data_IF_826878895329
#
_entry.id   IF_826878895329
#
_cell.length_a   1.000
_cell.length_b   1.000
_cell.length_c   1.000
_cell.angle_alpha   90.00
_cell.angle_beta   90.00
_cell.angle_gamma   90.00
#
_symmetry.space_group_name_H-M   'P 1'
#
loop_
_entity.id
_entity.type
_entity.pdbx_description
1 polymer ?
#
# COMPACT_ATOMS: atom_id res chain seq x y z
N UNK A 1 14.34 51.06 89.15
CA UNK A 1 13.63 51.91 87.50
C UNK A 1 13.73 51.51 86.33
N UNK A 2 12.74 50.58 86.10
CA UNK A 2 11.64 50.34 85.19
C UNK A 2 11.94 51.23 83.82
N UNK A 3 12.08 49.82 82.96
CA UNK A 3 11.71 50.49 81.41
C UNK A 3 11.88 48.77 80.82
N UNK A 4 11.00 48.05 80.66
CA UNK A 4 11.30 47.13 79.76
C UNK A 4 10.58 47.29 78.87
N UNK A 5 11.10 46.97 77.70
CA UNK A 5 11.14 47.67 76.22
C UNK A 5 10.33 46.21 75.42
N UNK A 6 8.98 46.24 74.82
CA UNK A 6 8.12 45.43 74.17
C UNK A 6 8.70 45.49 72.78
N UNK A 7 9.45 44.60 72.35
CA UNK A 7 9.54 44.67 71.51
C UNK A 7 9.90 43.04 70.19
N UNK A 8 9.06 41.87 70.98
CA UNK A 8 8.84 40.80 70.04
C UNK A 8 7.62 40.16 69.46
N UNK A 9 6.91 40.98 69.38
CA UNK A 9 5.91 40.59 68.41
C UNK A 9 5.60 41.25 66.67
N UNK A 10 6.54 41.24 66.13
CA UNK A 10 6.19 41.53 65.03
C UNK A 10 7.36 40.65 63.86
N UNK A 11 7.06 39.30 63.61
CA UNK A 11 7.75 38.52 62.57
C UNK A 11 7.41 37.27 62.50
N UNK A 12 5.84 36.93 62.07
CA UNK A 12 5.24 36.19 61.91
C UNK A 12 3.69 36.05 61.47
N UNK A 13 4.01 36.88 60.08
CA UNK A 13 2.59 36.58 59.27
C UNK A 13 3.66 37.09 57.84
N UNK A 14 3.71 35.86 56.74
CA UNK A 14 3.67 36.07 55.95
C UNK A 14 4.77 35.06 54.97
N UNK A 15 4.40 33.95 55.83
CA UNK A 15 4.64 32.73 55.10
C UNK A 15 3.46 32.00 54.14
N UNK A 16 3.56 32.98 52.67
CA UNK A 16 2.64 32.75 51.27
C UNK A 16 2.77 31.48 50.98
N UNK A 17 2.67 30.07 51.90
CA UNK A 17 2.06 28.50 51.51
C UNK A 17 2.11 28.90 49.57
N UNK A 18 3.24 28.89 49.02
CA UNK A 18 3.90 28.03 47.78
C UNK A 18 2.92 26.87 47.16
N UNK A 19 1.85 26.98 46.61
CA UNK A 19 1.28 25.97 46.59
C UNK A 19 2.05 25.34 45.05
N UNK A 20 2.33 24.13 45.46
CA UNK A 20 3.38 23.26 44.50
C UNK A 20 2.79 23.31 43.27
N UNK A 21 2.96 24.04 42.66
CA UNK A 21 2.71 24.06 40.92
C UNK A 21 3.10 22.51 40.76
N UNK A 22 2.24 21.32 40.33
CA UNK A 22 2.41 20.05 40.25
C UNK A 22 2.71 20.39 38.56
N UNK A 23 4.57 19.87 38.49
CA UNK A 23 5.18 19.57 37.70
C UNK A 23 4.48 18.65 37.06
N UNK A 24 3.60 18.94 35.74
CA UNK A 24 3.15 17.97 35.14
C UNK A 24 4.94 17.37 34.26
N UNK A 25 4.96 16.52 34.48
CA UNK A 25 6.21 15.72 34.32
C UNK A 25 6.06 15.35 32.70
N UNK A 26 5.88 15.62 32.16
CA UNK A 26 5.95 15.49 30.47
C UNK A 26 6.52 15.52 29.65
N UNK A 27 6.88 14.68 28.55
CA UNK A 27 7.64 15.14 27.52
C UNK A 27 7.31 15.67 26.33
N UNK A 28 7.80 17.00 25.85
CA UNK A 28 7.16 17.59 24.54
C UNK A 28 7.63 17.18 23.93
N UNK A 29 7.72 16.52 22.52
CA UNK A 29 7.93 16.25 21.09
C UNK A 29 7.55 16.64 19.94
N UNK A 30 7.99 16.81 18.60
CA UNK A 30 7.95 17.30 17.83
C UNK A 30 7.09 16.22 16.77
N UNK A 31 6.32 16.64 16.16
CA UNK A 31 5.99 15.15 15.77
C UNK A 31 5.10 15.60 14.05
N UNK A 32 4.90 14.87 13.29
CA UNK A 32 3.89 15.23 12.27
C UNK A 32 2.46 14.03 12.16
N UNK A 33 1.36 14.64 11.77
CA UNK A 33 0.20 14.03 11.71
C UNK A 33 0.19 13.30 10.21
N UNK A 34 0.14 11.49 9.84
CA UNK A 34 -0.01 11.15 8.96
C UNK A 34 -1.23 10.29 8.28
N UNK A 35 -1.82 9.89 7.97
CA UNK A 35 -2.22 8.63 7.60
C UNK A 35 -2.52 7.75 7.68
N UNK A 36 -2.81 6.93 9.42
CA UNK A 36 -2.89 5.88 9.42
C UNK A 36 -2.41 4.61 8.32
N UNK A 37 -1.30 3.86 8.98
CA UNK A 37 -0.87 2.97 7.81
C UNK A 37 0.21 3.50 6.95
N UNK A 38 0.73 4.48 6.94
CA UNK A 38 1.99 4.89 6.14
C UNK A 38 1.10 5.18 4.44
N UNK A 39 1.41 6.20 3.84
CA UNK A 39 1.40 6.55 2.57
C UNK A 39 1.90 5.54 1.57
N UNK A 40 0.53 5.02 1.20
CA UNK A 40 1.11 3.73 0.20
C UNK A 40 1.58 4.27 -1.28
N UNK A 41 2.53 4.58 -1.68
CA UNK A 41 2.97 4.55 -3.19
C UNK A 41 2.48 3.36 -3.75
N UNK A 42 1.72 3.64 -5.22
CA UNK A 42 1.15 2.85 -6.17
C UNK A 42 1.93 2.65 -7.22
N UNK A 43 2.56 1.53 -7.66
CA UNK A 43 3.30 1.65 -8.84
C UNK A 43 2.54 1.01 -9.97
N UNK A 44 3.56 1.76 -11.41
CA UNK A 44 3.01 1.28 -12.62
C UNK A 44 3.39 -0.36 -12.39
N UNK A 45 2.71 -1.19 -13.29
CA UNK A 45 2.83 -2.59 -13.06
C UNK A 45 4.19 -2.84 -14.47
N UNK A 46 4.76 -3.96 -13.77
CA UNK A 46 5.84 -4.15 -15.25
C UNK A 46 5.36 -5.18 -15.94
N UNK A 47 5.70 -4.33 -17.38
CA UNK A 47 4.87 -5.92 -18.38
C UNK A 47 5.96 -6.75 -18.36
N UNK A 48 4.85 -8.13 -18.34
CA UNK A 48 5.89 -9.49 -18.68
C UNK A 48 6.50 -9.61 -20.22
N UNK A 49 6.70 -8.72 -20.94
CA UNK A 49 7.96 -8.39 -22.05
C UNK A 49 8.65 -7.45 -21.37
N UNK A 50 8.82 -6.58 -20.18
CA UNK A 50 9.54 -5.65 -20.11
C UNK A 50 9.30 -4.48 -20.48
N UNK A 51 9.58 -3.28 -19.60
CA UNK A 51 9.17 -1.98 -19.53
C UNK A 51 7.95 -1.77 -18.88
N UNK A 52 7.54 -0.48 -18.42
CA UNK A 52 7.05 0.42 -17.66
C UNK A 52 5.35 0.65 -18.74
N UNK A 53 4.61 0.30 -18.32
CA UNK A 53 3.23 1.05 -19.69
C UNK A 53 2.93 2.05 -19.48
N UNK A 54 2.74 2.92 -20.27
CA UNK A 54 2.45 4.49 -20.51
C UNK A 54 0.82 4.73 -19.59
N UNK A 55 1.00 5.21 -18.96
CA UNK A 55 -0.66 5.78 -17.99
C UNK A 55 -1.37 6.40 -19.22
N UNK A 56 -2.92 5.31 -19.69
CA UNK A 56 -3.32 6.12 -20.67
C UNK A 56 -4.29 6.98 -20.25
N UNK A 57 -5.14 6.82 -18.88
CA UNK A 57 -6.64 7.20 -18.16
C UNK A 57 -6.31 7.14 -16.82
N UNK A 58 -6.50 8.30 -16.15
CA UNK A 58 -6.45 8.66 -14.60
C UNK A 58 -7.77 9.06 -14.22
N UNK A 59 -8.64 8.03 -13.68
CA UNK A 59 -9.89 8.29 -12.90
C UNK A 59 -10.42 8.65 -11.84
N UNK A 60 -9.17 9.31 -11.13
CA UNK A 60 -9.23 10.01 -10.08
C UNK A 60 -8.52 11.39 -10.03
N UNK A 61 -8.55 12.28 -8.99
CA UNK A 61 -8.10 13.46 -8.51
C UNK A 61 -7.59 13.46 -7.26
N UNK A 62 -6.81 14.38 -7.39
CA UNK A 62 -5.41 15.00 -5.45
C UNK A 62 -7.28 15.25 -4.71
N UNK A 63 -6.97 14.42 -3.11
CA UNK A 63 -7.78 14.06 -2.84
C UNK A 63 -9.68 14.07 -2.61
N UNK A 64 -9.58 13.22 -3.84
CA UNK A 64 -10.70 12.58 -4.16
C UNK A 64 -10.81 11.08 -2.75
N UNK A 65 -11.89 10.43 -2.44
CA UNK A 65 -11.72 9.44 -1.57
C UNK A 65 -12.27 8.12 -2.54
N UNK A 66 -11.40 7.07 -2.15
CA UNK A 66 -11.21 5.84 -3.02
C UNK A 66 -11.66 4.95 -1.73
N UNK A 67 -12.02 3.82 -2.76
CA UNK A 67 -12.32 2.77 -2.23
C UNK A 67 -11.58 1.38 -2.41
N UNK A 68 -11.20 0.50 -1.27
CA UNK A 68 -10.52 -0.57 -2.11
C UNK A 68 -11.15 -1.24 -3.28
N UNK A 69 -10.41 -1.77 -3.82
CA UNK A 69 -10.42 -2.20 -5.33
C UNK A 69 -11.15 -1.62 -6.49
N UNK A 70 -11.29 -0.27 -6.13
CA UNK A 70 -11.21 1.00 -6.94
C UNK A 70 -10.38 1.27 -8.48
N UNK A 71 -10.64 1.29 -9.31
CA UNK A 71 -9.93 1.09 -10.34
C UNK A 71 -9.89 2.89 -10.63
N UNK A 72 -8.07 3.14 -10.42
CA UNK A 72 -7.61 4.42 -10.02
C UNK A 72 -6.81 5.06 -11.46
N UNK A 73 -5.93 3.94 -12.21
CA UNK A 73 -5.43 4.49 -13.45
C UNK A 73 -6.24 2.95 -14.40
N UNK A 74 -5.46 3.58 -15.72
CA UNK A 74 -5.96 2.01 -16.87
C UNK A 74 -4.41 2.78 -18.14
N UNK A 75 -3.53 1.44 -18.43
CA UNK A 75 -2.41 1.59 -18.90
C UNK A 75 -2.68 1.08 -20.69
N UNK A 76 -1.82 2.29 -21.14
CA UNK A 76 -1.79 1.79 -22.59
C UNK A 76 -1.44 0.23 -22.99
N UNK A 77 -1.44 -0.62 -22.49
CA UNK A 77 -1.01 -1.84 -22.74
C UNK A 77 -2.56 -3.01 -23.09
N UNK A 78 -3.64 -2.58 -22.85
CA UNK A 78 -4.99 -2.62 -22.23
C UNK A 78 -5.57 -3.23 -23.50
N UNK A 79 -5.75 -2.45 -24.57
CA UNK A 79 -6.31 -2.84 -25.45
C UNK A 79 -5.61 -4.16 -26.23
N UNK A 80 -4.07 -4.05 -26.48
CA UNK A 80 -3.41 -5.20 -27.14
C UNK A 80 -3.42 -6.25 -26.24
N UNK A 81 -4.14 -6.47 -24.98
CA UNK A 81 -3.78 -7.84 -24.37
C UNK A 81 -5.08 -8.43 -24.39
N UNK A 82 -6.08 -7.34 -24.69
CA UNK A 82 -7.44 -7.69 -24.90
C UNK A 82 -7.54 -8.41 -26.29
N UNK A 83 -6.83 -7.87 -27.26
CA UNK A 83 -7.07 -8.62 -28.64
C UNK A 83 -6.34 -9.82 -28.72
N UNK A 84 -5.09 -10.07 -27.62
CA UNK A 84 -4.31 -11.25 -27.38
C UNK A 84 -4.53 -12.15 -26.91
N UNK A 85 -5.84 -11.73 -26.22
CA UNK A 85 -6.44 -12.88 -25.10
C UNK A 85 -8.01 -12.84 -26.08
N UNK A 86 -8.69 -12.87 -27.03
CA UNK A 86 -9.47 -12.56 -28.06
C UNK A 86 -8.73 -13.82 -29.07
N UNK A 87 -7.97 -12.99 -29.46
CA UNK A 87 -6.98 -14.64 -30.20
C UNK A 87 -7.00 -15.79 -29.64
N UNK A 88 -6.38 -15.86 -28.87
CA UNK A 88 -6.02 -17.30 -27.79
C UNK A 88 -7.44 -18.25 -27.78
N UNK A 89 -8.47 -17.21 -27.50
CA UNK A 89 -9.79 -17.94 -27.07
C UNK A 89 -10.28 -18.35 -28.32
N UNK A 90 -10.31 -17.85 -29.67
CA UNK A 90 -10.75 -18.29 -31.03
C UNK A 90 -9.60 -19.41 -31.58
N UNK A 91 -8.39 -19.59 -31.36
CA UNK A 91 -7.58 -20.61 -31.24
C UNK A 91 -7.97 -21.92 -30.41
N UNK A 92 -7.86 -21.77 -29.36
CA UNK A 92 -8.83 -22.75 -28.17
C UNK A 92 -10.40 -23.17 -28.91
N UNK A 93 -10.93 -22.56 -29.15
CA UNK A 93 -12.47 -22.86 -30.41
C UNK A 93 -12.61 -23.81 -31.36
N UNK A 94 -11.09 -23.45 -32.10
CA UNK A 94 -11.09 -24.16 -33.37
C UNK A 94 -10.24 -25.29 -32.99
N UNK A 95 -9.27 -25.31 -31.93
CA UNK A 95 -8.99 -26.93 -31.83
C UNK A 95 -9.66 -27.87 -30.87
N UNK A 96 -10.83 -27.23 -30.33
CA UNK A 96 -11.90 -27.81 -29.44
C UNK A 96 -12.60 -28.55 -30.59
N UNK A 97 -12.95 -27.59 -31.72
CA UNK A 97 -13.66 -28.45 -32.85
C UNK A 97 -12.91 -29.12 -33.84
N UNK A 98 -11.79 -29.12 -33.74
CA UNK A 98 -10.67 -30.19 -34.33
C UNK A 98 -11.09 -31.22 -33.79
N UNK A 99 -10.63 -31.78 -32.39
CA UNK A 99 -10.71 -32.65 -31.56
C UNK A 99 -12.22 -32.93 -31.54
N UNK A 100 -12.83 -32.73 -31.65
CA UNK A 100 -14.81 -33.29 -31.54
C UNK A 100 -14.45 -34.06 -33.20
N UNK A 101 -14.16 -33.72 -34.22
CA UNK A 101 -13.73 -34.58 -35.26
C UNK A 101 -12.87 -35.58 -35.20
N UNK A 102 -11.83 -35.59 -34.98
CA UNK A 102 -10.91 -36.60 -34.65
C UNK A 102 -11.30 -37.43 -33.97
N UNK A 103 -12.11 -37.50 -33.02
CA UNK A 103 -12.91 -38.36 -32.26
C UNK A 103 -14.03 -38.95 -32.58
N UNK A 104 -14.84 -38.29 -33.48
CA UNK A 104 -15.59 -38.99 -34.02
C UNK A 104 -14.83 -40.39 -35.55
N UNK A 105 -13.90 -40.27 -35.83
CA UNK A 105 -13.27 -40.43 -36.65
C UNK A 105 -12.60 -41.43 -36.31
N UNK A 106 -11.84 -41.06 -34.91
CA UNK A 106 -11.23 -42.60 -34.07
C UNK A 106 -12.49 -43.73 -33.63
N UNK A 107 -14.01 -43.14 -33.48
CA UNK A 107 -14.82 -43.79 -32.93
C UNK A 107 -15.12 -44.92 -34.28
N UNK A 108 -14.89 -44.22 -35.86
CA UNK A 108 -15.07 -44.57 -37.11
C UNK A 108 -14.28 -46.19 -37.26
N UNK A 109 -13.00 -45.61 -37.10
CA UNK A 109 -11.93 -46.51 -37.71
C UNK A 109 -12.05 -47.68 -36.49
N UNK A 110 -12.33 -47.21 -35.25
CA UNK A 110 -12.75 -48.56 -34.24
C UNK A 110 -13.38 -49.99 -34.70
N UNK A 111 -14.61 -49.36 -35.27
CA UNK A 111 -15.43 -49.98 -35.84
C UNK A 111 -14.95 -50.88 -36.65
N UNK A 112 -13.98 -50.56 -37.71
CA UNK A 112 -13.58 -50.89 -38.94
C UNK A 112 -12.30 -51.88 -38.60
N UNK A 113 -11.59 -51.29 -37.79
CA UNK A 113 -10.16 -52.06 -36.86
C UNK A 113 -11.33 -53.81 -36.62
N UNK A 114 -12.04 -53.47 -35.86
CA UNK A 114 -12.69 -54.19 -35.02
C UNK A 114 -13.63 -55.74 -35.99
N UNK A 115 -13.88 -54.83 -37.13
CA UNK A 115 -14.48 -56.03 -38.32
C UNK A 115 -12.82 -56.57 -39.44
N UNK A 116 -11.90 -55.57 -38.75
CA UNK A 116 -10.70 -56.26 -39.63
C UNK A 116 -10.25 -55.65 -40.58
N UNK A 117 -11.18 -54.94 -41.17
CA UNK A 117 -10.90 -53.75 -41.90
C UNK A 117 -9.71 -52.77 -42.64
N UNK A 118 -9.17 -52.57 -41.26
CA UNK A 118 -8.80 -51.46 -41.38
C UNK A 118 -7.27 -51.95 -40.34
N UNK A 119 -6.13 -51.92 -40.63
CA UNK A 119 -4.71 -52.12 -39.48
C UNK A 119 -4.83 -51.19 -38.80
N UNK A 120 -4.51 -52.00 -37.12
CA UNK A 120 -4.13 -51.15 -35.93
C UNK A 120 -3.57 -50.54 -35.92
N UNK A 121 -2.23 -50.15 -36.57
CA UNK A 121 -1.50 -49.33 -36.38
C UNK A 121 -2.23 -47.81 -37.05
N UNK A 122 -2.82 -48.03 -37.97
CA UNK A 122 -4.12 -46.62 -38.35
C UNK A 122 -4.15 -46.00 -37.07
N UNK A 123 -5.25 -46.69 -36.40
CA UNK A 123 -6.29 -46.61 -35.58
C UNK A 123 -5.01 -45.45 -34.20
N UNK A 124 -3.86 -46.35 -33.51
CA UNK A 124 -2.93 -46.10 -32.87
C UNK A 124 -2.24 -45.24 -33.13
N UNK A 125 -2.17 -44.42 -34.54
CA UNK A 125 -1.52 -43.32 -34.78
C UNK A 125 -2.50 -42.33 -34.74
N UNK A 126 -3.97 -42.52 -34.82
CA UNK A 126 -5.08 -41.12 -35.06
C UNK A 126 -5.46 -40.94 -33.59
N UNK A 127 -4.92 -41.75 -32.16
CA UNK A 127 -5.05 -41.79 -30.90
C UNK A 127 -3.87 -40.45 -30.45
N UNK A 128 -2.83 -41.46 -30.63
CA UNK A 128 -1.66 -40.48 -30.50
C UNK A 128 -1.49 -38.75 -31.18
N UNK A 129 -2.01 -38.49 -32.13
CA UNK A 129 -2.25 -37.18 -32.96
C UNK A 129 -3.23 -36.66 -31.95
N UNK A 130 -4.26 -37.52 -31.74
CA UNK A 130 -5.61 -36.50 -30.75
C UNK A 130 -4.91 -36.46 -29.46
N UNK A 131 -4.21 -37.25 -29.11
CA UNK A 131 -3.02 -36.54 -27.75
C UNK A 131 -2.55 -35.51 -27.67
N UNK A 132 -1.69 -35.26 -29.22
CA UNK A 132 -0.80 -34.29 -29.21
C UNK A 132 -1.48 -32.96 -29.18
N UNK A 133 -3.15 -33.16 -29.60
CA UNK A 133 -3.69 -31.89 -29.73
C UNK A 133 -4.52 -31.92 -28.82
N UNK A 134 -4.39 -33.13 -27.79
CA UNK A 134 -4.97 -32.35 -26.81
C UNK A 134 -4.17 -31.60 -26.00
N UNK A 135 -2.73 -32.09 -25.98
CA UNK A 135 -1.81 -31.55 -25.29
C UNK A 135 -1.36 -30.16 -25.63
N UNK A 136 -1.78 -29.70 -26.71
CA UNK A 136 -1.89 -28.05 -26.81
C UNK A 136 -2.98 -27.37 -26.67
N UNK A 137 -4.36 -27.97 -26.06
CA UNK A 137 -5.51 -27.42 -25.68
C UNK A 137 -4.92 -27.41 -24.19
N UNK A 138 -4.13 -27.44 -23.80
CA UNK A 138 -3.57 -27.19 -22.83
C UNK A 138 -2.81 -26.27 -22.31
N UNK A 139 -1.90 -25.90 -23.21
CA UNK A 139 -1.22 -25.20 -23.64
C UNK A 139 -1.75 -23.72 -23.67
N UNK A 140 -2.74 -23.92 -24.65
CA UNK A 140 -3.50 -22.96 -24.76
C UNK A 140 -4.03 -21.89 -23.81
N UNK A 141 -4.93 -22.97 -22.59
CA UNK A 141 -5.21 -22.37 -22.03
C UNK A 141 -4.81 -21.93 -20.86
N UNK A 142 -3.39 -22.15 -20.57
CA UNK A 142 -2.22 -22.01 -19.84
C UNK A 142 -1.84 -20.37 -20.07
N UNK A 143 -1.27 -20.25 -21.69
CA UNK A 143 -1.40 -19.13 -22.54
C UNK A 143 -2.63 -17.70 -22.01
N UNK A 144 -3.62 -18.40 -22.27
CA UNK A 144 -4.87 -17.77 -21.88
C UNK A 144 -4.83 -16.99 -20.26
N UNK A 145 -4.96 -17.76 -19.39
CA UNK A 145 -4.69 -17.66 -17.70
C UNK A 145 -3.53 -16.43 -17.87
N UNK A 146 -2.28 -16.62 -18.43
CA UNK A 146 -1.26 -15.41 -18.24
C UNK A 146 -2.03 -14.24 -18.99
N UNK A 147 -1.94 -14.05 -20.29
CA UNK A 147 -2.90 -12.94 -20.67
C UNK A 147 -3.94 -12.24 -19.88
N UNK A 148 -5.04 -12.98 -18.78
CA UNK A 148 -5.69 -12.24 -17.93
C UNK A 148 -5.10 -12.06 -16.81
N UNK A 149 -4.08 -12.71 -16.24
CA UNK A 149 -3.88 -12.08 -15.28
C UNK A 149 -2.97 -10.84 -15.75
N UNK A 150 -2.04 -10.93 -16.90
CA UNK A 150 -1.37 -9.37 -17.49
C UNK A 150 -2.40 -8.03 -17.41
N UNK A 151 -3.69 -8.68 -18.22
CA UNK A 151 -5.24 -7.76 -18.14
C UNK A 151 -5.16 -7.22 -17.01
N UNK A 152 -5.70 -8.04 -15.81
CA UNK A 152 -6.13 -7.52 -14.74
C UNK A 152 -5.12 -6.31 -14.08
N UNK A 153 -3.70 -6.52 -14.59
CA UNK A 153 -2.52 -5.81 -14.18
C UNK A 153 -2.61 -4.68 -14.84
N UNK A 154 -3.19 -4.40 -15.99
CA UNK A 154 -3.49 -3.06 -17.15
C UNK A 154 -4.28 -1.82 -16.05
N UNK A 155 -4.35 -2.24 -14.90
CA UNK A 155 -5.60 -1.03 -14.44
C UNK A 155 -5.32 -0.98 -12.81
N UNK A 156 -4.80 0.13 -12.44
CA UNK A 156 -4.25 0.06 -11.19
C UNK A 156 -5.20 0.33 -10.14
N UNK A 157 -5.21 -0.50 -9.47
CA UNK A 157 -6.43 -0.42 -8.16
C UNK A 157 -5.80 -0.15 -6.71
N UNK A 158 -6.77 0.21 -5.57
CA UNK A 158 -6.69 0.88 -4.71
C UNK A 158 -6.25 -0.14 -4.08
N UNK A 159 -5.67 -0.76 -3.45
CA UNK A 159 -5.24 -1.75 -2.05
C UNK A 159 -6.23 -1.56 -0.79
N UNK A 160 -6.73 -0.60 -0.29
CA UNK A 160 -7.14 0.08 0.65
C UNK A 160 -8.28 1.54 0.77
N UNK A 161 -9.67 1.84 1.91
CA UNK A 161 -10.78 2.41 1.18
C UNK A 161 -9.45 3.80 1.90
N UNK A 162 -9.92 4.98 1.71
CA UNK A 162 -8.86 6.19 1.34
C UNK A 162 -9.15 7.34 0.71
N UNK A 163 -8.24 8.25 0.47
CA UNK A 163 -7.85 8.81 0.12
C UNK A 163 -6.51 9.27 -1.17
N UNK A 164 -7.14 9.71 -2.52
CA UNK A 164 -5.75 9.99 -2.75
C UNK A 164 -5.02 11.24 -2.60
N UNK A 165 -3.64 11.08 -1.65
CA UNK A 165 -2.56 12.49 -1.35
C UNK A 165 -1.81 13.24 -2.77
N UNK A 166 -1.51 12.12 -3.68
CA UNK A 166 -1.09 13.06 -4.75
C UNK A 166 -0.81 12.18 -5.61
N UNK A 167 -0.75 12.66 -7.09
CA UNK A 167 -0.68 11.84 -8.56
C UNK A 167 0.56 12.31 -8.59
N UNK A 168 1.14 10.72 -9.34
CA UNK A 168 3.08 11.60 -9.51
C UNK A 168 3.14 11.34 -11.04
N UNK A 169 2.19 11.01 -11.80
CA UNK A 169 2.19 10.92 -13.09
C UNK A 169 1.34 11.04 -13.88
N UNK A 170 1.05 11.68 -15.37
CA UNK A 170 0.19 12.22 -15.76
C UNK A 170 -0.40 11.07 -16.81
N UNK A 171 -1.38 11.88 -17.74
CA UNK A 171 -2.20 10.82 -18.84
C UNK A 171 -0.75 10.97 -19.70
N UNK A 172 -0.74 9.87 -20.45
CA UNK A 172 0.93 10.21 -21.85
C UNK A 172 2.17 9.82 -21.17
N UNK A 173 1.85 9.89 -19.52
CA UNK A 173 3.26 9.43 -18.81
C UNK A 173 3.20 7.84 -19.06
N UNK A 174 4.68 7.65 -18.69
CA UNK A 174 5.51 6.31 -18.20
C UNK A 174 6.06 6.68 -16.78
N UNK A 175 5.53 5.92 -15.83
CA UNK A 175 5.47 6.06 -14.63
C UNK A 175 7.11 5.74 -14.40
N UNK A 176 7.33 6.48 -13.37
CA UNK A 176 9.38 5.93 -13.12
C UNK A 176 9.01 5.33 -11.66
N UNK A 177 10.30 5.22 -10.75
CA UNK A 177 10.28 5.16 -9.63
C UNK A 177 9.50 5.56 -8.71
N UNK A 178 9.10 6.69 -8.82
CA UNK A 178 8.36 7.45 -7.82
C UNK A 178 6.95 6.66 -8.06
N UNK A 179 6.43 6.08 -8.59
CA UNK A 179 5.33 5.91 -8.57
C UNK A 179 3.82 5.93 -9.58
N UNK A 180 2.78 5.78 -9.24
CA UNK A 180 1.49 7.03 -10.40
C UNK A 180 0.82 7.68 -8.92
N UNK A 181 0.29 6.85 -7.82
CA UNK A 181 -0.47 7.66 -6.43
C UNK A 181 -0.32 7.07 -5.68
N UNK A 182 -0.14 8.47 -4.89
CA UNK A 182 -0.22 8.43 -3.22
C UNK A 182 -1.60 7.65 -2.67
N UNK A 183 -1.75 7.35 -1.88
CA UNK A 183 -2.76 7.26 -0.88
C UNK A 183 -2.52 6.67 0.02
N UNK A 184 -3.71 7.31 1.02
CA UNK A 184 -3.33 7.16 2.83
C UNK A 184 -4.94 6.75 2.87
N UNK A 185 -4.78 6.37 4.30
CA UNK A 185 -6.43 6.00 4.84
C UNK A 185 -6.47 7.21 5.42
N UNK A 186 -7.75 7.66 5.36
CA UNK A 186 -8.75 9.11 6.04
C UNK A 186 -9.71 8.78 7.03
N UNK A 187 -9.42 7.39 7.32
CA UNK A 187 -10.15 7.09 8.94
C UNK A 187 -9.67 7.46 10.36
N UNK A 188 -8.86 6.70 10.21
CA UNK A 188 -7.66 7.18 11.45
C UNK A 188 -6.38 8.02 11.07
N UNK A 189 -5.76 9.07 11.79
CA UNK A 189 -4.45 9.75 11.29
C UNK A 189 -3.81 9.50 12.75
N UNK A 190 -2.34 9.35 12.44
CA UNK A 190 -1.20 8.55 13.37
C UNK A 190 -0.22 9.71 13.50
N UNK A 191 0.30 10.32 14.68
CA UNK A 191 1.51 10.93 14.70
C UNK A 191 2.68 10.49 14.86
N UNK A 192 3.20 10.83 13.94
CA UNK A 192 4.92 10.26 14.18
C UNK A 192 5.69 11.32 14.90
N UNK A 193 6.11 11.05 16.13
CA UNK A 193 6.91 12.02 17.00
C UNK A 193 8.06 11.78 17.43
N UNK A 194 9.02 12.40 17.22
CA UNK A 194 10.36 12.39 17.59
C UNK A 194 10.89 12.74 18.61
N UNK A 195 11.28 11.84 19.66
CA UNK A 195 11.43 11.92 21.08
C UNK A 195 12.91 11.76 20.79
N UNK A 196 13.51 12.78 22.05
CA UNK A 196 15.22 12.52 22.36
C UNK A 196 15.05 11.08 22.80
N UNK A 197 16.24 10.54 22.47
CA UNK A 197 17.05 9.78 23.62
C UNK A 197 16.70 9.78 25.01
N UNK A 198 17.65 10.69 25.30
CA UNK A 198 17.15 11.19 26.47
C UNK A 198 15.93 10.90 27.28
N UNK A 199 15.05 11.48 26.77
CA UNK A 199 13.51 11.33 27.02
C UNK A 199 12.67 10.17 27.18
N UNK A 200 13.35 8.99 26.21
CA UNK A 200 12.66 7.80 25.66
C UNK A 200 12.03 7.31 27.32
N UNK A 201 13.22 7.08 28.11
CA UNK A 201 12.70 6.34 29.43
C UNK A 201 11.92 7.04 30.16
N UNK A 202 10.64 7.99 29.99
CA UNK A 202 9.75 8.57 30.43
C UNK A 202 8.62 8.23 29.24
N UNK A 203 8.69 7.82 28.16
CA UNK A 203 7.50 7.33 27.63
C UNK A 203 7.49 6.26 27.58
N UNK A 204 6.01 5.59 27.82
CA UNK A 204 5.29 4.43 27.86
C UNK A 204 4.43 3.63 26.38
N UNK A 205 4.23 2.53 26.40
CA UNK A 205 3.20 2.40 25.58
C UNK A 205 2.16 2.10 26.42
N UNK A 206 0.99 2.93 25.43
CA UNK A 206 -0.76 2.96 26.21
C UNK A 206 -0.76 4.39 26.74
N UNK A 207 0.63 5.50 27.33
CA UNK A 207 0.41 6.22 27.23
C UNK A 207 -0.83 7.32 26.92
N UNK A 208 -1.52 8.37 27.43
CA UNK A 208 -2.08 9.35 26.50
C UNK A 208 -1.32 10.17 26.19
N UNK A 209 -1.79 10.84 25.17
CA UNK A 209 -0.83 12.26 24.46
C UNK A 209 -1.81 13.37 23.90
N UNK A 210 -1.31 14.50 24.05
CA UNK A 210 -2.09 15.66 23.97
C UNK A 210 -1.23 16.20 22.43
N UNK A 211 -2.03 16.17 21.21
CA UNK A 211 -1.85 17.00 20.04
C UNK A 211 -2.04 18.12 20.11
N UNK A 212 -1.11 19.41 19.65
CA UNK A 212 -1.29 20.60 19.76
C UNK A 212 -0.76 21.19 18.03
N UNK A 213 -1.36 21.81 17.47
CA UNK A 213 -1.08 22.08 15.98
C UNK A 213 -0.31 23.46 16.65
N UNK A 214 1.07 23.77 16.59
CA UNK A 214 1.80 25.16 16.75
C UNK A 214 1.13 26.36 15.02
N UNK A 215 0.79 25.57 14.04
CA UNK A 215 0.42 26.85 13.33
C UNK A 215 -0.52 26.43 12.49
N UNK A 216 -1.81 26.32 13.54
CA UNK A 216 -2.96 26.09 13.14
C UNK A 216 -3.72 24.83 12.04
N UNK A 217 -3.15 24.13 12.17
CA UNK A 217 -3.29 23.26 10.81
C UNK A 217 -4.61 22.44 11.61
N UNK A 218 -5.58 23.05 12.69
CA UNK A 218 -6.12 22.31 13.31
C UNK A 218 -6.35 23.21 14.89
N UNK A 219 -7.71 23.28 14.98
CA UNK A 219 -8.20 24.12 16.35
C UNK A 219 -8.37 23.21 18.04
N UNK A 220 -7.40 23.29 18.75
CA UNK A 220 -7.54 23.04 19.68
C UNK A 220 -6.81 22.03 20.22
N UNK A 221 -6.76 21.08 20.70
CA UNK A 221 -5.66 19.67 20.90
C UNK A 221 -6.38 18.51 20.35
N UNK A 222 -5.68 17.40 20.06
CA UNK A 222 -6.42 16.41 19.83
C UNK A 222 -5.57 15.42 20.85
N UNK A 223 -6.48 14.16 21.38
CA UNK A 223 -5.86 13.17 21.91
C UNK A 223 -5.80 11.92 21.12
N UNK A 224 -4.34 11.39 22.07
CA UNK A 224 -4.15 10.11 21.22
C UNK A 224 -3.11 9.07 22.54
N UNK A 225 -2.77 8.01 21.78
CA UNK A 225 -2.46 7.09 22.46
C UNK A 225 -1.18 6.54 21.82
N UNK A 226 0.10 6.44 22.26
CA UNK A 226 0.99 5.35 22.29
C UNK A 226 0.96 4.21 21.77
N UNK A 227 1.33 4.07 20.39
CA UNK A 227 1.22 2.67 20.08
C UNK A 227 2.13 1.93 19.71
N UNK A 228 3.52 2.73 19.53
CA UNK A 228 4.34 2.27 19.32
C UNK A 228 5.75 3.13 19.32
N UNK A 229 6.74 1.96 20.15
CA UNK A 229 7.86 2.68 20.16
C UNK A 229 8.89 2.20 19.47
N UNK A 230 9.77 3.10 18.60
CA UNK A 230 10.91 2.23 17.63
C UNK A 230 11.71 1.69 18.63
N UNK A 231 12.18 0.38 18.07
CA UNK A 231 13.32 -0.07 18.78
C UNK A 231 14.82 0.76 18.38
N UNK A 232 14.69 1.62 17.31
CA UNK A 232 15.98 2.25 16.50
C UNK A 232 15.78 3.61 17.08
N UNK A 233 17.35 4.19 17.12
CA UNK A 233 18.01 5.12 17.59
C UNK A 233 18.14 6.01 15.85
N UNK A 234 17.59 7.34 15.48
CA UNK A 234 17.88 7.44 14.12
C UNK A 234 18.59 9.12 14.53
N UNK A 235 19.03 9.58 13.79
CA UNK A 235 19.19 10.83 13.65
C UNK A 235 17.85 12.04 13.21
N UNK A 236 17.45 12.99 14.15
CA UNK A 236 16.61 13.68 13.64
C UNK A 236 16.04 14.43 12.37
N UNK A 237 15.12 14.33 11.70
CA UNK A 237 14.38 14.53 10.35
C UNK A 237 13.39 15.71 10.59
N UNK A 238 12.73 15.42 11.29
CA UNK A 238 11.69 16.74 11.73
C UNK A 238 12.38 18.10 11.88
N UNK A 239 11.88 19.08 10.17
CA UNK A 239 12.37 20.25 10.20
C UNK A 239 12.53 21.45 11.23
N UNK A 240 14.21 21.21 11.57
CA UNK A 240 14.44 22.01 12.16
C UNK A 240 14.36 23.72 11.84
N UNK A 241 13.42 24.60 11.82
CA UNK A 241 13.38 26.11 11.36
C UNK A 241 15.09 26.96 11.59
N UNK A 242 15.49 25.93 12.95
CA UNK A 242 16.92 26.55 13.57
C UNK A 242 17.60 26.02 12.86
N UNK A 243 18.69 26.41 12.16
CA UNK A 243 20.21 26.71 11.37
C UNK A 243 21.33 26.19 12.65
N UNK A 244 20.71 26.63 13.74
CA UNK A 244 21.45 26.06 14.66
C UNK A 244 21.33 24.82 15.30
N UNK A 245 20.19 24.23 15.30
CA UNK A 245 19.95 22.99 16.33
C UNK A 245 20.81 21.84 16.19
N UNK A 246 20.98 21.38 17.19
CA UNK A 246 22.04 19.97 16.88
C UNK A 246 21.78 19.13 15.85
N UNK A 247 22.36 19.33 14.64
CA UNK A 247 21.94 18.67 13.65
C UNK A 247 22.32 16.57 14.15
N UNK A 248 23.16 16.73 15.24
CA UNK A 248 23.58 15.30 15.61
C UNK A 248 22.60 14.58 16.72
N UNK A 249 21.62 15.29 16.77
CA UNK A 249 20.50 15.21 17.91
C UNK A 249 20.06 13.49 17.68
N UNK A 250 20.03 12.47 18.67
CA UNK A 250 19.38 11.37 18.56
C UNK A 250 18.04 11.08 19.19
N UNK A 251 17.51 10.41 17.95
CA UNK A 251 15.93 10.17 18.40
C UNK A 251 15.28 8.88 18.20
N UNK A 252 14.26 8.60 18.82
CA UNK A 252 13.60 7.45 18.82
C UNK A 252 12.07 8.25 18.28
N UNK A 253 11.51 7.32 17.01
CA UNK A 253 10.75 7.36 16.36
C UNK A 253 9.44 6.73 17.58
N UNK A 254 8.31 7.77 17.78
CA UNK A 254 7.03 7.05 18.66
C UNK A 254 6.02 7.42 17.93
N UNK A 255 4.33 6.36 17.96
CA UNK A 255 3.67 6.99 17.29
C UNK A 255 2.58 6.51 18.47
#
# INVERSE_FOLDING_TARGET
MSGCSNKDKILNQNQKTIEAIDRIDGVAALGQLNPNGEVRKLAAPTSSKGGTPRLSKLLVKEGESIIKDQILAIFDNRPKLAADLKYEQANLNTLMSEIKISKREINRYQNLVDRGAVALIVLDKMKDDLLLSETKISKIKSSIEGIKFDLEQTQLKSPIDGIVLQILAREGERPNSSGVINVGSNQLMEALVEVYESDIGRVQMGQVVELISENGGFNGSLKGQVTLISPQVRQRRVLSTDPTGDADSRIIEVR
#
